data_IF_558890860638
#
_entry.id   IF_558890860638
#
_cell.length_a   1.000
_cell.length_b   1.000
_cell.length_c   1.000
_cell.angle_alpha   90.00
_cell.angle_beta   90.00
_cell.angle_gamma   90.00
#
_symmetry.space_group_name_H-M   'P 1'
#
loop_
_entity.id
_entity.type
_entity.pdbx_description
1 polymer ?
#
# COMPACT_ATOMS: atom_id res chain seq x y z
N UNK A 1 17.37 -0.80 -17.89
CA UNK A 1 16.54 -1.35 -17.34
C UNK A 1 15.56 -1.15 -18.76
N UNK A 2 14.95 -1.83 -19.82
CA UNK A 2 14.17 -1.39 -19.74
C UNK A 2 12.48 -1.95 -19.75
N UNK A 3 11.78 -1.08 -19.83
CA UNK A 3 10.31 -1.89 -19.08
C UNK A 3 9.70 -2.29 -20.39
N UNK A 4 9.71 -3.68 -20.23
CA UNK A 4 8.88 -4.37 -21.19
C UNK A 4 7.48 -3.95 -21.34
N UNK A 5 6.80 -4.14 -22.48
CA UNK A 5 5.11 -3.69 -22.84
C UNK A 5 4.76 -4.80 -21.79
N UNK A 6 5.19 -5.72 -20.82
CA UNK A 6 4.27 -6.48 -20.31
C UNK A 6 3.84 -5.53 -18.79
N UNK A 7 4.98 -4.85 -18.48
CA UNK A 7 4.87 -4.06 -17.06
C UNK A 7 3.81 -2.78 -17.68
N UNK A 8 3.58 -2.53 -18.91
CA UNK A 8 2.86 -1.30 -19.29
C UNK A 8 1.04 -1.59 -18.86
N UNK A 9 0.68 -3.19 -19.18
CA UNK A 9 -0.14 -3.80 -18.94
C UNK A 9 -0.52 -4.23 -17.78
N UNK A 10 -0.18 -5.07 -16.85
CA UNK A 10 -0.14 -5.95 -15.95
C UNK A 10 0.01 -4.67 -14.50
N UNK A 11 0.84 -3.45 -14.74
CA UNK A 11 0.82 -2.63 -13.46
C UNK A 11 -0.06 -1.89 -13.09
N UNK A 12 -1.27 -1.26 -14.55
CA UNK A 12 -2.25 -0.28 -14.29
C UNK A 12 -3.30 -1.15 -14.38
N UNK A 13 -3.02 -2.48 -14.79
CA UNK A 13 -4.23 -3.44 -14.50
C UNK A 13 -4.34 -3.76 -12.61
N UNK A 14 -3.23 -4.14 -12.31
CA UNK A 14 -2.99 -4.58 -10.81
C UNK A 14 -3.56 -3.14 -10.02
N UNK A 15 -3.29 -1.84 -10.33
CA UNK A 15 -3.57 -0.80 -9.48
C UNK A 15 -5.04 -0.60 -9.83
N UNK A 16 -6.16 -0.87 -11.13
CA UNK A 16 -6.77 -0.45 -10.93
C UNK A 16 -8.12 -1.57 -10.30
N UNK A 17 -7.63 -2.94 -10.46
CA UNK A 17 -7.78 -3.82 -9.67
C UNK A 17 -7.96 -3.90 -8.00
N UNK A 18 -6.75 -3.30 -7.55
CA UNK A 18 -7.20 -2.41 -6.19
C UNK A 18 -7.94 -1.72 -5.87
N UNK A 19 -8.18 -0.70 -6.73
CA UNK A 19 -8.71 0.53 -6.58
C UNK A 19 -10.25 -0.39 -7.08
N UNK A 20 -11.10 -0.59 -7.67
CA UNK A 20 -12.05 -1.03 -8.03
C UNK A 20 -12.45 -2.27 -6.20
N UNK A 21 -11.52 -2.98 -6.22
CA UNK A 21 -12.07 -3.88 -5.13
C UNK A 21 -11.64 -2.80 -3.79
N UNK A 22 -11.30 -1.69 -3.18
CA UNK A 22 -11.50 -1.14 -2.27
C UNK A 22 -12.99 -0.86 -2.40
N UNK A 23 -13.32 -0.07 -3.15
CA UNK A 23 -14.61 0.97 -3.57
C UNK A 23 -15.48 0.00 -3.29
N UNK A 24 -15.84 -0.87 -3.98
CA UNK A 24 -16.92 -2.30 -3.80
C UNK A 24 -16.53 -2.81 -2.58
N UNK A 25 -15.70 -3.00 -1.65
CA UNK A 25 -15.51 -3.61 -0.43
C UNK A 25 -16.02 -2.60 0.47
N UNK A 26 -15.67 -0.98 -0.01
CA UNK A 26 -15.84 -0.05 1.25
C UNK A 26 -17.77 0.10 1.03
N UNK A 27 -18.47 0.53 -0.33
CA UNK A 27 -19.58 -0.16 -0.13
C UNK A 27 -20.01 -0.63 0.24
N UNK A 28 -19.88 -1.97 0.10
CA UNK A 28 -20.62 -2.90 0.54
C UNK A 28 -20.56 -3.35 1.66
N UNK A 29 -19.48 -3.66 2.73
CA UNK A 29 -18.76 -3.39 3.78
C UNK A 29 -19.63 -2.51 4.91
N UNK A 30 -19.17 -1.13 3.97
CA UNK A 30 -19.46 0.16 5.01
C UNK A 30 -17.81 -0.04 5.89
N UNK A 31 -16.85 -0.77 5.64
CA UNK A 31 -15.29 -0.33 6.15
C UNK A 31 -15.07 0.97 5.90
N UNK A 32 -14.09 0.96 6.79
CA UNK A 32 -13.20 2.32 6.91
C UNK A 32 -12.31 1.84 5.33
N UNK A 33 -12.27 3.07 4.52
CA UNK A 33 -11.37 3.02 3.31
C UNK A 33 -10.05 2.44 3.35
N UNK A 34 -9.41 2.95 4.22
CA UNK A 34 -8.30 1.86 5.10
C UNK A 34 -8.02 0.77 4.80
N UNK A 35 -8.71 0.25 5.62
CA UNK A 35 -9.31 -1.00 6.37
C UNK A 35 -10.11 -1.78 4.87
N UNK A 36 -10.46 -1.36 4.04
CA UNK A 36 -11.06 -1.68 2.53
C UNK A 36 -9.60 -1.86 1.81
N UNK A 37 -9.21 -0.87 1.44
CA UNK A 37 -7.74 -1.15 0.59
C UNK A 37 -6.78 -2.22 1.27
N UNK A 38 -6.69 -2.78 2.62
CA UNK A 38 -6.00 -3.78 3.05
C UNK A 38 -6.26 -4.50 2.89
N UNK A 39 -7.90 -4.83 2.57
CA UNK A 39 -8.16 -6.14 2.14
C UNK A 39 -8.44 -6.22 0.99
N UNK A 40 -8.19 -5.55 -0.08
CA UNK A 40 -8.58 -5.18 -1.53
C UNK A 40 -6.78 -6.01 -2.01
N UNK A 41 -6.12 -4.90 -1.54
CA UNK A 41 -4.59 -5.19 -1.93
C UNK A 41 -3.91 -6.40 -1.70
N UNK A 42 -4.54 -7.17 -0.53
CA UNK A 42 -4.31 -8.48 0.02
C UNK A 42 -4.95 -9.72 -1.09
N UNK A 43 -6.07 -9.38 -1.39
CA UNK A 43 -6.84 -10.14 -2.33
C UNK A 43 -6.49 -10.04 -3.86
N UNK A 44 -6.21 -9.40 -4.31
CA UNK A 44 -5.58 -9.15 -5.79
C UNK A 44 -4.57 -8.78 -5.56
N UNK A 45 -3.51 -9.20 -4.65
CA UNK A 45 -1.84 -9.85 -4.65
C UNK A 45 -1.88 -11.41 -4.67
N UNK A 46 -2.95 -11.68 -3.98
CA UNK A 46 -3.14 -13.48 -3.97
C UNK A 46 -3.72 -13.62 -5.00
N UNK A 47 -4.57 -13.04 -5.68
CA UNK A 47 -5.67 -13.83 -6.89
C UNK A 47 -3.96 -13.47 -8.34
N UNK A 48 -3.21 -12.65 -8.59
CA UNK A 48 -2.26 -12.33 -9.08
C UNK A 48 -1.49 -13.22 -9.40
N UNK A 49 -0.87 -13.53 -7.94
CA UNK A 49 0.40 -15.01 -8.18
C UNK A 49 -0.53 -16.17 -8.07
N UNK A 50 -1.59 -15.92 -7.65
CA UNK A 50 -2.47 -17.51 -8.25
C UNK A 50 -3.13 -17.58 -9.49
N UNK A 51 -3.02 -16.59 -10.43
CA UNK A 51 -3.51 -16.18 -11.50
C UNK A 51 -1.93 -16.66 -12.66
N UNK A 52 -0.48 -16.80 -12.10
CA UNK A 52 0.53 -16.54 -12.62
C UNK A 52 1.00 -17.88 -12.91
N UNK A 53 0.69 -18.63 -11.74
CA UNK A 53 0.73 -20.02 -11.36
C UNK A 53 -0.62 -20.87 -12.10
N UNK A 54 -1.28 -20.95 -12.11
CA UNK A 54 -2.11 -21.83 -12.58
C UNK A 54 -2.55 -21.77 -14.34
N UNK A 55 -1.98 -20.89 -14.85
CA UNK A 55 -1.61 -20.05 -15.92
C UNK A 55 -0.75 -21.25 -16.39
N UNK A 56 0.85 -20.79 -16.24
CA UNK A 56 1.91 -21.32 -16.31
C UNK A 56 1.86 -23.00 -15.98
N UNK A 57 1.04 -23.29 -15.10
CA UNK A 57 1.45 -24.92 -14.90
C UNK A 57 0.34 -25.90 -15.12
N UNK A 58 -0.64 -24.98 -15.47
CA UNK A 58 -2.06 -25.87 -16.56
C UNK A 58 -1.86 -25.83 -17.78
N UNK A 59 -1.77 -24.94 -18.40
CA UNK A 59 -1.97 -24.05 -19.78
C UNK A 59 -0.51 -24.40 -20.54
N UNK A 60 1.08 -24.25 -19.44
CA UNK A 60 2.11 -24.39 -20.86
C UNK A 60 2.31 -22.42 -21.37
N UNK A 61 1.25 -21.85 -21.24
CA UNK A 61 1.96 -20.41 -21.78
C UNK A 61 2.78 -20.12 -20.66
N UNK A 62 3.95 -20.23 -21.33
CA UNK A 62 5.23 -19.55 -21.09
C UNK A 62 5.17 -17.77 -21.43
N UNK A 63 3.75 -17.33 -22.20
CA UNK A 63 4.13 -16.20 -22.62
C UNK A 63 3.38 -15.01 -21.97
N UNK A 64 2.48 -16.05 -20.68
CA UNK A 64 1.38 -15.04 -20.56
C UNK A 64 2.33 -14.37 -18.59
N UNK A 65 3.30 -14.98 -18.69
CA UNK A 65 4.40 -14.87 -16.97
C UNK A 65 3.86 -13.23 -16.56
N UNK A 66 3.54 -13.02 -15.93
CA UNK A 66 3.40 -11.84 -14.86
C UNK A 66 4.91 -10.92 -14.48
N UNK A 67 5.36 -9.96 -14.97
CA UNK A 67 6.47 -9.69 -14.30
C UNK A 67 6.59 -9.67 -12.67
N UNK A 68 7.96 -10.34 -12.10
CA UNK A 68 8.40 -10.41 -10.77
C UNK A 68 7.92 -9.30 -9.72
N UNK A 69 8.58 -7.90 -10.63
CA UNK A 69 8.81 -6.59 -10.43
C UNK A 69 7.05 -6.20 -10.25
N UNK A 70 5.94 -6.79 -10.66
CA UNK A 70 4.50 -6.09 -10.99
C UNK A 70 3.89 -6.71 -9.22
N UNK A 71 4.56 -7.74 -9.56
CA UNK A 71 3.92 -8.88 -7.96
C UNK A 71 4.64 -8.39 -7.06
N UNK A 72 6.01 -7.99 -6.81
CA UNK A 72 6.79 -7.67 -5.51
C UNK A 72 6.58 -6.26 -5.41
N UNK A 73 6.82 -5.13 -6.49
CA UNK A 73 6.73 -4.40 -5.81
C UNK A 73 5.32 -3.81 -6.14
N UNK A 74 4.93 -3.62 -7.03
CA UNK A 74 3.25 -3.43 -7.28
C UNK A 74 1.80 -3.67 -6.70
N UNK A 75 2.35 -4.76 -5.67
CA UNK A 75 1.02 -5.48 -5.17
C UNK A 75 1.46 -5.82 -3.22
N UNK A 76 3.45 -6.43 -3.58
CA UNK A 76 3.29 -6.30 -2.01
C UNK A 76 3.95 -5.69 -1.22
N UNK A 77 4.96 -4.64 -1.78
CA UNK A 77 5.03 -3.58 -0.81
C UNK A 77 4.36 -2.61 -0.45
N UNK A 78 3.57 -2.54 -1.10
CA UNK A 78 1.96 -1.22 -0.87
C UNK A 78 1.18 -2.05 -0.21
N UNK A 79 1.32 -3.20 0.48
CA UNK A 79 0.70 -3.77 1.29
C UNK A 79 0.03 -5.24 1.17
N UNK A 80 -0.19 -5.95 0.32
CA UNK A 80 -0.62 -7.29 -0.19
C UNK A 80 0.54 -8.23 0.49
N UNK A 81 1.34 -8.10 1.38
CA UNK A 81 2.09 -9.34 1.71
C UNK A 81 1.37 -10.35 1.91
N UNK A 82 0.51 -10.04 3.16
CA UNK A 82 -0.55 -11.31 3.22
C UNK A 82 -0.79 -12.54 2.78
N UNK A 83 -1.57 -11.33 1.22
CA UNK A 83 -1.98 -12.28 0.26
C UNK A 83 -1.05 -12.78 -0.35
N UNK A 84 -0.02 -12.30 -1.26
CA UNK A 84 0.71 -13.11 -1.72
C UNK A 84 1.77 -14.28 -0.77
N UNK A 85 1.78 -13.82 0.33
CA UNK A 85 2.41 -14.71 1.58
C UNK A 85 1.37 -16.35 1.34
N UNK A 86 -0.14 -16.07 1.45
CA UNK A 86 -0.68 -17.11 1.50
C UNK A 86 -1.33 -17.64 0.22
N UNK A 87 -0.86 -16.80 -0.80
CA UNK A 87 -1.05 -17.97 -2.29
C UNK A 87 0.20 -18.59 -2.40
N UNK A 88 1.70 -18.43 -1.98
CA UNK A 88 2.85 -19.10 -2.01
C UNK A 88 2.17 -20.45 -1.32
N UNK A 89 1.92 -20.15 0.14
CA UNK A 89 1.90 -21.14 1.43
C UNK A 89 0.70 -22.50 0.32
N UNK A 90 -0.09 -21.48 0.11
CA UNK A 90 -1.72 -22.18 -0.42
C UNK A 90 -1.05 -23.07 -2.03
N UNK A 91 -0.51 -22.49 -3.14
CA UNK A 91 -0.20 -23.13 -4.41
C UNK A 91 0.73 -23.86 -4.12
N UNK A 92 1.62 -24.15 -3.39
CA UNK A 92 2.97 -24.81 -3.19
C UNK A 92 3.98 -24.65 -4.11
N UNK A 93 4.52 -23.59 -4.36
CA UNK A 93 5.44 -23.28 -5.47
C UNK A 93 6.82 -24.10 -5.11
N UNK A 94 7.54 -24.62 -5.84
CA UNK A 94 8.32 -25.32 -6.30
C UNK A 94 9.39 -25.08 -5.00
N UNK A 95 9.75 -25.54 -3.78
CA UNK A 95 10.92 -25.30 -3.31
C UNK A 95 12.40 -25.97 -4.74
N UNK A 96 12.75 -24.33 -4.50
CA UNK A 96 14.36 -24.49 -5.47
C UNK A 96 14.64 -23.48 -5.26
N UNK A 97 16.36 -23.47 -6.08
CA UNK A 97 17.21 -22.43 -5.70
C UNK A 97 16.52 -20.43 -5.64
N UNK A 98 15.60 -20.50 -6.18
CA UNK A 98 15.54 -18.66 -5.79
C UNK A 98 14.11 -19.19 -5.06
N UNK A 99 13.93 -19.61 -4.02
CA UNK A 99 13.43 -19.49 -2.85
C UNK A 99 13.76 -18.76 -1.51
N UNK A 100 14.85 -18.87 -1.43
CA UNK A 100 15.72 -17.67 -0.64
C UNK A 100 15.76 -16.19 -1.39
N UNK A 101 15.63 -16.11 -2.27
CA UNK A 101 15.54 -14.33 -2.66
C UNK A 101 14.47 -13.98 -2.38
N UNK A 102 13.29 -14.72 -3.00
CA UNK A 102 11.63 -14.02 -2.77
C UNK A 102 11.76 -14.06 -0.68
N UNK A 103 11.80 -15.05 -0.39
CA UNK A 103 11.91 -15.30 0.89
C UNK A 103 12.58 -13.65 1.89
N UNK A 104 13.68 -13.21 1.62
CA UNK A 104 14.17 -12.24 1.75
C UNK A 104 13.54 -11.17 1.55
N UNK A 105 12.90 -10.98 0.15
CA UNK A 105 12.16 -9.80 -0.42
C UNK A 105 10.77 -9.72 0.33
N UNK A 106 10.46 -10.90 1.29
CA UNK A 106 9.05 -10.48 1.58
C UNK A 106 9.74 -10.62 3.56
N UNK A 107 10.94 -10.68 3.49
CA UNK A 107 11.20 -10.67 4.56
C UNK A 107 11.33 -8.98 5.05
N UNK A 108 12.31 -8.58 4.38
CA UNK A 108 12.46 -7.07 4.03
C UNK A 108 10.79 -6.33 3.76
N UNK A 109 9.95 -7.05 3.44
CA UNK A 109 8.83 -6.03 3.66
C UNK A 109 7.76 -6.53 4.81
N UNK A 110 8.18 -7.63 5.37
CA UNK A 110 7.97 -7.44 7.02
C UNK A 110 8.48 -6.54 8.00
N UNK A 111 10.01 -6.49 7.44
CA UNK A 111 10.57 -5.60 8.50
C UNK A 111 10.40 -3.92 8.70
N UNK A 112 10.19 -3.94 7.09
CA UNK A 112 9.76 -2.36 6.37
C UNK A 112 8.56 -2.34 7.26
N UNK A 113 7.20 -3.17 7.04
CA UNK A 113 5.96 -2.87 7.96
C UNK A 113 6.12 -2.96 9.57
N UNK A 114 7.02 -3.41 10.00
CA UNK A 114 7.27 -3.49 11.63
C UNK A 114 7.87 -2.08 11.68
N UNK A 115 9.27 -1.71 11.00
CA UNK A 115 9.87 -0.68 11.19
C UNK A 115 8.74 0.94 11.30
N UNK A 116 7.81 0.76 10.35
CA UNK A 116 6.68 1.49 10.44
C UNK A 116 5.55 1.92 11.55
N UNK A 117 5.24 0.41 11.59
CA UNK A 117 4.15 0.12 12.82
C UNK A 117 5.23 0.77 14.09
N UNK A 118 6.77 0.29 14.31
CA UNK A 118 7.41 1.20 15.63
C UNK A 118 8.04 2.14 15.24
N UNK A 119 7.68 2.81 14.35
CA UNK A 119 8.12 4.52 13.93
C UNK A 119 6.87 5.20 14.44
N UNK A 120 5.50 4.70 14.03
CA UNK A 120 4.04 5.19 14.40
C UNK A 120 3.85 4.64 15.94
N UNK A 121 4.15 3.86 16.80
CA UNK A 121 4.15 3.56 17.80
C UNK A 121 4.98 4.52 18.64
N UNK A 122 5.95 4.63 18.17
CA UNK A 122 7.20 5.33 18.93
C UNK A 122 7.12 6.88 19.25
N UNK A 123 6.10 7.31 17.90
CA UNK A 123 5.92 8.73 17.97
C UNK A 123 4.99 8.63 19.02
N UNK A 124 4.98 9.93 20.42
CA UNK A 124 3.57 9.89 21.19
C UNK A 124 3.20 10.40 19.87
N UNK A 125 1.88 9.85 20.36
CA UNK A 125 0.40 10.10 19.32
C UNK A 125 0.41 11.54 20.30
N UNK A 126 0.39 12.39 19.62
CA UNK A 126 -0.07 14.07 20.08
C UNK A 126 -1.41 13.77 20.82
N UNK A 127 -1.41 14.12 21.79
CA UNK A 127 -2.79 14.00 22.65
C UNK A 127 -3.58 14.54 21.70
N UNK A 128 -4.95 13.94 21.94
CA UNK A 128 -5.73 15.36 20.81
C UNK A 128 -5.88 16.67 21.70
N UNK A 129 -5.52 16.59 22.67
CA UNK A 129 -5.43 18.02 23.85
C UNK A 129 -4.51 18.81 23.44
N UNK A 130 -3.21 17.92 23.09
CA UNK A 130 -1.86 18.42 22.24
C UNK A 130 -2.06 19.72 21.44
N UNK A 131 -3.14 18.50 19.96
CA UNK A 131 -3.14 19.17 18.78
C UNK A 131 -3.87 20.56 19.23
N UNK A 132 -5.04 20.16 20.01
CA UNK A 132 -6.16 21.17 19.83
C UNK A 132 -5.80 22.75 20.70
N UNK A 133 -4.49 22.38 21.88
CA UNK A 133 -3.38 23.36 21.98
C UNK A 133 -2.69 24.00 21.36
N UNK A 134 -1.93 23.53 20.13
CA UNK A 134 -1.70 23.72 19.21
C UNK A 134 -2.36 24.54 17.78
N UNK A 135 -3.61 24.32 17.68
CA UNK A 135 -4.59 24.81 17.03
C UNK A 135 -5.02 26.26 17.44
N UNK A 136 -5.20 26.02 18.53
CA UNK A 136 -5.49 27.45 19.08
C UNK A 136 -4.31 28.65 19.37
N UNK A 137 -3.24 27.84 19.62
CA UNK A 137 -1.80 28.64 19.44
C UNK A 137 -1.60 29.40 18.13
N UNK A 138 -1.62 28.92 17.07
CA UNK A 138 -1.52 28.78 15.51
C UNK A 138 -2.63 30.01 14.85
N UNK A 139 -3.97 29.88 15.55
CA UNK A 139 -5.23 30.59 15.57
C UNK A 139 -4.82 31.78 16.43
N UNK A 140 -4.43 32.02 17.48
CA UNK A 140 -4.51 33.01 17.98
C UNK A 140 -3.21 33.66 17.16
N UNK A 141 -2.32 33.58 16.84
CA UNK A 141 -1.15 33.97 16.23
C UNK A 141 -1.51 34.81 14.80
N UNK A 142 -2.39 33.72 14.00
CA UNK A 142 -3.04 34.36 12.82
C UNK A 142 -4.23 35.27 12.93
N UNK A 143 -4.72 35.63 13.92
CA UNK A 143 -5.26 36.51 14.64
C UNK A 143 -4.57 38.23 14.90
N UNK A 144 -3.72 37.78 15.96
CA UNK A 144 -2.91 38.81 15.96
C UNK A 144 -2.08 39.64 15.07
N UNK A 145 -1.64 38.61 14.15
CA UNK A 145 -0.96 39.08 12.47
C UNK A 145 -1.69 39.91 11.78
N UNK A 146 -3.09 39.16 11.73
CA UNK A 146 -4.10 40.49 10.93
C UNK A 146 -4.51 41.50 11.89
N UNK A 147 -4.40 41.55 12.81
CA UNK A 147 -4.65 43.06 14.31
C UNK A 147 -4.03 43.82 14.10
N UNK A 148 -2.75 43.47 13.77
CA UNK A 148 -1.45 44.24 13.64
C UNK A 148 -1.36 44.65 12.33
N UNK A 149 -1.27 44.04 11.13
CA UNK A 149 -1.60 44.68 9.68
C UNK A 149 -3.13 45.72 9.43
N UNK A 150 -4.08 44.93 10.54
CA UNK A 150 -5.56 46.19 10.22
C UNK A 150 -5.33 47.46 10.90
N UNK A 151 -4.74 47.61 11.74
CA UNK A 151 -3.94 48.73 12.81
C UNK A 151 -3.24 49.68 11.68
N UNK A 152 -2.02 49.00 11.24
CA UNK A 152 -0.91 50.02 10.05
C UNK A 152 -1.56 50.06 9.55
N UNK A 153 -2.56 49.01 8.14
CA UNK A 153 -3.10 49.67 7.24
C UNK A 153 -3.73 51.09 7.93
N UNK A 154 -4.82 51.11 8.82
CA UNK A 154 -5.25 52.00 9.61
C UNK A 154 -4.89 53.78 9.27
N UNK A 155 -3.55 53.74 9.94
CA UNK A 155 -2.95 54.34 10.47
C UNK A 155 -2.01 54.97 9.19
N UNK A 156 -2.30 54.28 7.82
CA UNK A 156 -1.71 54.66 6.70
C UNK A 156 -3.26 55.88 6.17
#
# INVERSE_FOLDING_TARGET
MGISIAHLIYGPAAAAAVAYATVQIHNTLGLAWTIAYLVAINVVAFLFYAFDKILVSALNFLHLRVPEDVLVWGLAFPGGIVGATLAMYMLQHKTGPGESGFRADLLKAYAVLITLVLITRRWPIVSQQQMDALVERLAGLVLSVVQVLLTTVRAS
#
